data_IF_941698686735
#
_entry.id   IF_941698686735
#
_cell.length_a   1.000
_cell.length_b   1.000
_cell.length_c   1.000
_cell.angle_alpha   90.00
_cell.angle_beta   90.00
_cell.angle_gamma   90.00
#
_symmetry.space_group_name_H-M   'P 1'
#
loop_
_entity.id
_entity.type
_entity.pdbx_description
1 polymer ?
#
# COMPACT_ATOMS: atom_id res chain seq x y z
N UNK A 1 -80.70 20.72 38.06
CA UNK A 1 -80.53 22.09 37.35
C UNK A 1 -79.90 23.12 38.76
N UNK A 2 -78.74 23.33 38.60
CA UNK A 2 -77.10 23.54 37.98
C UNK A 2 -76.42 23.69 39.15
N UNK A 3 -75.59 21.78 39.36
CA UNK A 3 -74.35 22.64 40.05
C UNK A 3 -73.35 23.48 39.93
N UNK A 4 -72.91 24.38 40.89
CA UNK A 4 -72.29 25.50 40.66
C UNK A 4 -70.83 25.28 40.33
N UNK A 5 -70.46 25.64 38.90
CA UNK A 5 -68.88 25.30 38.02
C UNK A 5 -68.39 26.35 39.25
N UNK A 6 -67.59 26.19 40.33
CA UNK A 6 -66.47 26.70 40.85
C UNK A 6 -65.57 27.10 39.69
N UNK A 7 -65.27 28.53 39.77
CA UNK A 7 -63.93 29.13 38.95
C UNK A 7 -62.92 29.61 39.74
N UNK A 8 -61.84 28.81 39.41
CA UNK A 8 -60.91 29.02 39.93
C UNK A 8 -60.76 29.67 40.34
N UNK A 9 -59.41 30.20 41.59
CA UNK A 9 -59.31 31.31 42.60
C UNK A 9 -57.99 31.78 41.72
N UNK A 10 -57.65 33.32 42.00
CA UNK A 10 -56.84 33.80 40.88
C UNK A 10 -55.38 33.08 41.19
N UNK A 11 -55.44 32.72 42.95
CA UNK A 11 -54.06 31.75 43.46
C UNK A 11 -53.53 30.77 42.78
N UNK A 12 -54.99 30.11 42.32
CA UNK A 12 -54.88 28.63 41.45
C UNK A 12 -54.37 28.38 40.17
N UNK A 13 -55.27 29.82 39.48
CA UNK A 13 -54.57 29.82 38.03
C UNK A 13 -52.98 30.09 38.29
N UNK A 14 -52.71 31.10 38.89
CA UNK A 14 -51.30 31.70 39.34
C UNK A 14 -50.19 30.09 39.63
N UNK A 15 -50.61 29.02 40.34
CA UNK A 15 -49.57 28.58 40.43
C UNK A 15 -49.32 27.10 39.45
N UNK A 16 -50.94 26.89 38.94
CA UNK A 16 -51.10 26.30 37.64
C UNK A 16 -50.03 26.23 36.14
N UNK A 17 -50.39 28.14 35.99
CA UNK A 17 -49.29 28.47 35.43
C UNK A 17 -47.61 28.63 35.85
N UNK A 18 -47.40 28.55 36.56
CA UNK A 18 -45.91 28.71 37.36
C UNK A 18 -45.88 27.25 37.09
N UNK A 19 -46.32 26.44 37.57
CA UNK A 19 -45.99 24.81 36.94
C UNK A 19 -45.58 24.33 35.84
N UNK A 20 -46.55 24.73 35.12
CA UNK A 20 -46.48 25.06 33.56
C UNK A 20 -45.31 25.96 32.79
N UNK A 21 -45.18 27.04 33.18
CA UNK A 21 -43.42 27.27 33.04
C UNK A 21 -42.05 27.11 33.51
N UNK A 22 -42.42 26.02 34.29
CA UNK A 22 -41.16 25.26 34.91
C UNK A 22 -41.11 24.33 34.04
N UNK A 23 -42.31 23.76 33.91
CA UNK A 23 -42.20 22.42 33.08
C UNK A 23 -41.80 22.52 31.65
N UNK A 24 -41.93 23.92 31.08
CA UNK A 24 -41.59 24.00 29.77
C UNK A 24 -40.47 24.76 29.87
N UNK A 25 -39.90 25.17 31.02
CA UNK A 25 -38.39 25.30 30.72
C UNK A 25 -37.26 24.57 31.05
N UNK A 26 -37.95 23.32 32.06
CA UNK A 26 -37.66 22.03 31.86
C UNK A 26 -37.47 21.26 30.73
N UNK A 27 -38.44 21.14 29.56
CA UNK A 27 -38.61 20.31 29.03
C UNK A 27 -37.57 20.88 27.62
N UNK A 28 -37.26 22.33 27.87
CA UNK A 28 -36.50 23.00 26.74
C UNK A 28 -35.17 22.71 27.28
N UNK A 29 -34.69 22.61 28.55
CA UNK A 29 -33.68 22.65 28.70
C UNK A 29 -32.71 21.34 28.66
N UNK A 30 -33.89 20.01 28.80
CA UNK A 30 -34.14 18.91 28.35
C UNK A 30 -33.74 18.33 26.58
N UNK A 31 -34.74 19.31 25.93
CA UNK A 31 -34.96 19.16 24.54
C UNK A 31 -33.13 19.86 23.99
N UNK A 32 -32.88 21.23 24.58
CA UNK A 32 -31.75 21.68 23.96
C UNK A 32 -30.35 20.66 24.70
N UNK A 33 -29.99 20.00 25.54
CA UNK A 33 -28.97 19.06 26.09
C UNK A 33 -29.16 17.61 25.05
N UNK A 34 -30.18 17.24 25.18
CA UNK A 34 -30.50 16.17 23.85
C UNK A 34 -29.84 16.85 22.68
N UNK A 35 -30.03 17.91 22.33
CA UNK A 35 -29.74 18.46 20.32
C UNK A 35 -28.55 18.71 20.55
N UNK A 36 -27.78 19.13 21.82
CA UNK A 36 -26.50 18.86 21.81
C UNK A 36 -25.26 17.57 22.02
N UNK A 37 -26.12 16.77 22.65
CA UNK A 37 -25.61 15.08 22.75
C UNK A 37 -26.10 14.70 21.10
N UNK A 38 -26.82 15.10 20.32
CA UNK A 38 -26.88 14.64 19.09
C UNK A 38 -26.08 15.29 17.69
N UNK A 39 -26.10 16.89 18.42
CA UNK A 39 -24.72 17.38 17.51
C UNK A 39 -23.04 17.05 17.53
N UNK A 40 -23.10 17.01 19.23
CA UNK A 40 -21.60 15.97 19.56
C UNK A 40 -21.31 15.11 19.13
N UNK A 41 -22.86 13.77 19.00
CA UNK A 41 -22.08 12.58 18.80
C UNK A 41 -22.34 12.57 16.84
N UNK A 42 -22.79 13.32 16.16
CA UNK A 42 -22.74 13.81 14.95
C UNK A 42 -21.53 14.41 14.48
N UNK A 43 -20.77 15.13 15.18
CA UNK A 43 -19.71 15.76 15.01
C UNK A 43 -18.58 15.15 15.15
N UNK A 44 -18.50 13.77 16.29
CA UNK A 44 -17.88 12.22 16.75
C UNK A 44 -17.85 11.70 15.32
N UNK A 45 -18.92 11.30 14.83
CA UNK A 45 -19.15 10.55 13.77
C UNK A 45 -18.50 11.21 12.15
N UNK A 46 -18.90 12.35 12.21
CA UNK A 46 -18.11 12.86 10.91
C UNK A 46 -16.70 13.00 11.22
N UNK A 47 -15.37 13.21 12.03
CA UNK A 47 -14.48 12.89 12.57
C UNK A 47 -14.29 11.62 12.20
N UNK A 48 -14.56 10.53 12.71
CA UNK A 48 -14.39 9.17 12.64
C UNK A 48 -14.54 9.22 11.38
N UNK A 49 -15.81 9.28 10.48
CA UNK A 49 -15.30 9.11 9.02
C UNK A 49 -14.31 9.66 8.17
N UNK A 50 -14.01 11.50 8.51
CA UNK A 50 -12.89 11.62 7.81
C UNK A 50 -11.15 11.07 8.22
N UNK A 51 -11.40 10.32 9.28
CA UNK A 51 -10.24 9.88 9.51
C UNK A 51 -10.02 8.86 9.22
N UNK A 52 -10.79 8.11 8.98
CA UNK A 52 -11.51 6.62 7.79
C UNK A 52 -11.08 6.70 6.47
N UNK A 53 -11.23 7.65 6.45
CA UNK A 53 -10.95 8.44 5.01
C UNK A 53 -9.99 8.63 4.48
N UNK A 54 -9.25 9.67 5.36
CA UNK A 54 -7.65 9.78 5.28
C UNK A 54 -7.19 8.86 5.73
N UNK A 55 -7.57 7.58 6.20
CA UNK A 55 -5.88 6.77 6.68
C UNK A 55 -6.28 5.67 4.99
N UNK A 56 -7.86 5.43 4.53
CA UNK A 56 -7.59 5.54 2.89
C UNK A 56 -7.13 6.43 1.92
N UNK A 57 -6.70 7.23 2.28
CA UNK A 57 -5.50 8.34 1.52
C UNK A 57 -4.41 8.77 1.76
N UNK A 58 -3.84 7.99 3.01
CA UNK A 58 -1.98 7.62 3.15
C UNK A 58 -1.35 7.01 2.57
N UNK A 59 -0.37 7.41 1.72
CA UNK A 59 0.41 6.84 0.64
C UNK A 59 0.23 5.14 0.69
N UNK A 60 -0.68 4.61 -0.38
CA UNK A 60 -0.94 3.54 -0.27
C UNK A 60 0.23 2.21 -0.29
N UNK A 61 1.40 2.90 -0.74
CA UNK A 61 2.52 2.40 -0.96
C UNK A 61 3.42 1.79 0.53
N UNK A 62 2.84 2.80 1.68
CA UNK A 62 3.29 2.60 2.86
C UNK A 62 2.82 1.02 3.61
N UNK A 63 1.25 0.84 2.91
CA UNK A 63 0.95 -0.30 3.62
C UNK A 63 1.53 -1.80 2.98
N UNK A 64 2.65 -1.91 2.00
CA UNK A 64 2.99 -2.70 1.33
C UNK A 64 4.78 -2.71 1.37
N UNK A 65 5.01 -1.38 2.18
CA UNK A 65 6.64 -1.46 2.91
C UNK A 65 7.30 -2.30 3.29
N UNK A 66 8.25 -3.11 3.13
CA UNK A 66 9.18 -3.83 4.00
C UNK A 66 9.83 -5.11 2.93
N UNK A 67 10.16 -6.07 3.48
CA UNK A 67 10.86 -6.88 2.71
C UNK A 67 10.09 -8.21 2.20
N UNK A 68 10.58 -8.37 1.13
CA UNK A 68 9.16 -9.77 0.85
C UNK A 68 10.13 -10.96 0.02
N UNK A 69 10.04 -12.02 0.60
CA UNK A 69 10.84 -13.05 0.13
C UNK A 69 10.01 -14.41 -0.43
N UNK A 70 10.37 -15.22 -1.38
CA UNK A 70 10.08 -16.36 -1.88
C UNK A 70 10.48 -17.46 -0.78
N UNK A 71 9.89 -18.79 -0.12
CA UNK A 71 10.02 -19.44 0.74
C UNK A 71 10.40 -20.69 0.16
N UNK A 72 10.51 -20.66 -1.71
CA UNK A 72 11.43 -21.43 -2.37
C UNK A 72 12.96 -21.40 -2.93
N UNK A 73 13.59 -22.22 -3.42
CA UNK A 73 14.81 -22.68 -3.62
C UNK A 73 15.53 -21.55 -4.31
N UNK A 74 15.03 -20.65 -4.95
CA UNK A 74 15.81 -19.90 -5.43
C UNK A 74 14.89 -18.07 -4.77
N UNK A 75 16.23 -17.64 -3.63
CA UNK A 75 16.07 -16.59 -3.16
C UNK A 75 15.58 -14.62 -3.85
N UNK A 76 14.21 -14.75 -4.18
CA UNK A 76 13.57 -13.77 -5.24
C UNK A 76 13.15 -12.50 -3.39
N UNK A 77 13.99 -11.44 -3.71
CA UNK A 77 13.79 -10.53 -2.41
C UNK A 77 13.14 -9.32 -2.81
N UNK A 78 12.37 -8.79 -2.69
CA UNK A 78 11.48 -7.37 -2.91
C UNK A 78 11.50 -6.56 -1.81
N UNK A 79 12.30 -5.63 -2.08
CA UNK A 79 12.16 -4.63 -1.02
C UNK A 79 11.64 -3.41 -1.55
N UNK A 80 10.58 -2.99 -0.34
CA UNK A 80 9.72 -1.83 -1.09
C UNK A 80 10.04 -0.89 0.19
N UNK A 81 10.30 0.43 -0.25
CA UNK A 81 10.36 1.78 0.59
C UNK A 81 10.05 2.77 -0.24
N UNK A 82 8.97 3.63 0.61
CA UNK A 82 8.36 4.68 0.05
C UNK A 82 7.50 4.06 -1.38
N UNK A 83 7.78 4.82 -2.43
CA UNK A 83 7.60 4.41 -3.55
C UNK A 83 8.55 4.00 -4.77
N UNK A 84 9.99 3.14 -4.28
CA UNK A 84 10.41 2.32 -4.87
C UNK A 84 11.03 0.84 -4.44
N UNK A 85 10.22 0.15 -5.57
CA UNK A 85 10.54 -1.23 -5.45
C UNK A 85 11.78 -1.35 -5.96
N UNK A 86 12.83 -2.63 -5.58
CA UNK A 86 13.63 -3.65 -5.64
C UNK A 86 13.82 -4.61 -6.00
N UNK A 87 13.59 -5.70 -6.65
CA UNK A 87 13.20 -6.84 -6.96
C UNK A 87 14.61 -7.09 -7.25
N UNK A 88 15.48 -8.86 -6.22
CA UNK A 88 16.60 -8.95 -6.62
C UNK A 88 16.28 -10.28 -6.58
N UNK A 89 16.99 -11.00 -8.08
CA UNK A 89 17.64 -12.38 -8.07
C UNK A 89 18.92 -12.43 -8.00
N UNK A 90 18.56 -13.54 -6.68
CA UNK A 90 20.33 -14.13 -6.68
C UNK A 90 20.42 -15.48 -7.59
N UNK A 91 21.69 -15.54 -7.90
CA UNK A 91 22.46 -17.54 -8.60
C UNK A 91 21.92 -17.28 -9.98
N UNK A 92 21.46 -16.54 -10.85
CA UNK A 92 21.09 -16.19 -12.42
C UNK A 92 21.71 -17.22 -13.25
N UNK A 93 21.12 -18.35 -13.28
CA UNK A 93 21.56 -19.72 -14.18
C UNK A 93 22.21 -20.29 -13.30
N UNK A 94 22.07 -20.59 -12.21
CA UNK A 94 23.41 -21.22 -11.19
C UNK A 94 24.35 -20.49 -11.22
N UNK A 95 24.85 -19.59 -11.81
CA UNK A 95 26.17 -18.08 -11.44
C UNK A 95 25.78 -17.80 -9.78
N UNK A 96 26.21 -18.20 -8.94
CA UNK A 96 27.22 -17.93 -7.37
C UNK A 96 27.87 -16.51 -7.94
N UNK A 97 27.21 -15.03 -7.14
CA UNK A 97 27.88 -13.70 -7.18
C UNK A 97 27.38 -12.97 -8.60
N UNK A 98 26.13 -13.18 -9.29
CA UNK A 98 25.47 -13.55 -10.58
C UNK A 98 23.93 -12.88 -9.91
N UNK A 99 23.43 -11.67 -10.18
CA UNK A 99 22.06 -11.52 -9.85
C UNK A 99 21.57 -10.33 -10.55
N UNK A 100 20.24 -10.39 -10.31
CA UNK A 100 19.29 -9.72 -10.93
C UNK A 100 18.67 -8.37 -10.08
N UNK A 101 18.90 -6.90 -10.57
CA UNK A 101 18.15 -6.33 -9.83
C UNK A 101 17.48 -5.74 -10.81
N UNK A 102 15.71 -5.52 -10.71
CA UNK A 102 14.53 -5.11 -10.79
C UNK A 102 14.41 -3.80 -10.01
N UNK A 103 14.76 -2.10 -10.69
CA UNK A 103 14.39 -1.10 -9.70
C UNK A 103 13.04 -0.58 -10.58
N UNK A 104 11.79 -0.31 -9.84
CA UNK A 104 10.97 0.34 -10.52
C UNK A 104 10.50 1.58 -8.99
N UNK A 105 9.47 2.91 -9.80
CA UNK A 105 8.69 3.62 -9.19
C UNK A 105 7.14 2.60 -9.16
N UNK A 106 6.47 2.63 -7.85
CA UNK A 106 5.40 1.79 -7.59
C UNK A 106 4.52 2.58 -7.34
N UNK A 107 3.35 2.19 -7.89
CA UNK A 107 2.22 3.50 -7.62
C UNK A 107 0.86 1.97 -7.58
N UNK A 108 0.06 2.65 -6.50
CA UNK A 108 -1.56 1.88 -6.50
C UNK A 108 -2.23 1.98 -7.46
N UNK A 109 -2.70 0.97 -8.32
CA UNK A 109 -3.61 0.63 -9.18
C UNK A 109 -5.16 1.01 -8.27
N UNK A 110 -5.35 0.00 -7.64
CA UNK A 110 -6.27 -0.12 -6.01
C UNK A 110 -5.91 -0.34 -4.93
N UNK A 111 -6.98 -1.25 -3.97
CA UNK A 111 -6.45 -1.13 -2.58
C UNK A 111 -5.07 -2.03 -2.31
N UNK A 112 -5.53 -2.82 -3.79
CA UNK A 112 -4.19 -4.89 -3.21
C UNK A 112 -3.33 -4.60 -5.04
N UNK A 113 -3.70 -3.82 -5.99
CA UNK A 113 -2.97 -3.89 -7.03
C UNK A 113 -2.13 -2.85 -7.01
N UNK A 114 -0.86 -3.15 -7.58
CA UNK A 114 0.78 -2.14 -7.99
C UNK A 114 1.01 -2.30 -9.35
N UNK A 115 1.42 -1.08 -9.61
CA UNK A 115 1.87 -1.10 -11.21
C UNK A 115 3.29 -0.37 -10.84
N UNK A 116 4.78 -0.77 -11.63
CA UNK A 116 5.72 0.09 -11.69
C UNK A 116 5.63 1.09 -12.61
N UNK A 117 6.89 1.87 -13.04
CA UNK A 117 7.07 3.09 -13.55
C UNK A 117 8.41 3.29 -13.66
N UNK A 118 9.45 3.70 -14.61
CA UNK A 118 10.59 3.76 -14.62
C UNK A 118 11.36 2.53 -14.85
N UNK A 119 10.86 1.40 -15.03
CA UNK A 119 11.24 0.15 -14.62
C UNK A 119 12.78 -0.23 -15.34
N UNK A 120 13.39 -0.53 -14.17
CA UNK A 120 14.72 -0.98 -15.03
C UNK A 120 14.97 -2.14 -14.46
N UNK A 121 15.77 -3.12 -15.57
CA UNK A 121 17.13 -4.11 -15.01
C UNK A 121 18.05 -3.36 -15.27
N UNK A 122 18.90 -4.28 -14.08
CA UNK A 122 20.29 -4.48 -14.15
C UNK A 122 21.07 -5.79 -13.49
N UNK A 123 22.55 -6.07 -14.83
CA UNK A 123 23.37 -7.26 -14.35
C UNK A 123 24.31 -6.63 -13.42
N UNK A 124 24.21 -7.16 -11.97
CA UNK A 124 25.65 -6.87 -11.28
C UNK A 124 26.05 -8.42 -11.12
N UNK A 125 27.03 -8.13 -10.98
CA UNK A 125 28.25 -9.74 -11.02
C UNK A 125 29.65 -9.31 -9.52
N UNK A 126 29.61 -9.78 -8.64
CA UNK A 126 30.47 -9.78 -8.10
C UNK A 126 31.84 -10.71 -8.61
N UNK A 127 32.81 -9.87 -9.09
CA UNK A 127 34.37 -9.96 -9.39
C UNK A 127 34.68 -11.31 -8.77
N UNK A 128 34.74 -11.42 -7.43
CA UNK A 128 35.46 -12.19 -6.60
C UNK A 128 35.08 -13.50 -6.64
N UNK A 129 33.56 -13.69 -6.95
CA UNK A 129 33.41 -14.86 -7.41
C UNK A 129 33.35 -15.02 -8.83
N UNK A 130 33.46 -14.31 -10.05
CA UNK A 130 33.37 -14.86 -11.19
C UNK A 130 35.22 -14.65 -11.99
N UNK A 131 35.31 -16.41 -12.83
CA UNK A 131 36.44 -15.80 -13.39
C UNK A 131 36.85 -14.99 -14.93
N UNK A 132 38.19 -14.22 -14.97
CA UNK A 132 38.04 -13.26 -15.99
C UNK A 132 37.81 -13.51 -16.83
N UNK A 133 37.90 -14.74 -17.56
CA UNK A 133 37.15 -15.47 -18.80
C UNK A 133 35.49 -14.32 -18.79
N UNK A 134 34.86 -15.14 -17.96
CA UNK A 134 33.60 -15.30 -17.93
C UNK A 134 32.72 -13.19 -17.75
N UNK A 135 33.64 -12.92 -17.03
CA UNK A 135 33.27 -11.28 -17.28
C UNK A 135 34.19 -10.71 -18.11
N UNK A 136 34.57 -10.98 -18.98
CA UNK A 136 35.26 -10.62 -20.15
C UNK A 136 34.53 -11.22 -21.36
N UNK A 137 33.96 -12.32 -21.61
CA UNK A 137 33.01 -12.80 -22.16
C UNK A 137 31.51 -11.54 -22.03
N UNK A 138 31.01 -11.62 -20.68
CA UNK A 138 30.03 -10.60 -20.47
C UNK A 138 30.08 -9.07 -21.06
N UNK A 139 31.45 -9.09 -21.06
CA UNK A 139 31.86 -7.45 -21.42
C UNK A 139 31.65 -7.05 -23.04
N UNK A 140 31.67 -8.04 -23.85
CA UNK A 140 31.72 -8.39 -24.98
C UNK A 140 30.19 -8.54 -25.90
N UNK A 141 29.26 -8.46 -24.98
CA UNK A 141 27.85 -8.60 -25.41
C UNK A 141 27.19 -7.92 -25.50
N UNK A 142 27.38 -6.43 -26.17
CA UNK A 142 27.41 -5.09 -25.84
C UNK A 142 25.84 -4.79 -26.55
N UNK A 143 25.48 -5.85 -27.03
CA UNK A 143 23.69 -5.76 -27.80
C UNK A 143 22.99 -6.13 -26.33
N UNK A 144 23.49 -6.85 -25.57
CA UNK A 144 22.44 -6.98 -24.58
C UNK A 144 22.42 -6.22 -23.31
N UNK A 145 24.11 -6.26 -23.12
CA UNK A 145 24.52 -5.08 -21.40
C UNK A 145 25.08 -4.00 -22.36
N UNK A 146 24.58 -3.19 -21.42
CA UNK A 146 25.66 -1.48 -21.14
C UNK A 146 26.20 -1.23 -19.94
N UNK A 147 27.44 -1.08 -19.76
CA UNK A 147 28.37 -1.13 -17.97
C UNK A 147 27.83 0.36 -17.83
N UNK A 148 27.03 0.39 -16.69
CA UNK A 148 27.06 1.71 -15.46
C UNK A 148 28.21 2.22 -15.02
N UNK A 149 28.61 0.99 -14.24
CA UNK A 149 29.39 1.17 -13.08
C UNK A 149 30.04 -0.13 -13.23
N UNK A 150 31.69 0.02 -12.83
CA UNK A 150 32.97 -1.03 -12.45
C UNK A 150 33.52 -0.29 -11.49
N UNK A 151 33.73 -1.16 -10.24
CA UNK A 151 33.91 -1.12 -8.94
C UNK A 151 35.37 -2.35 -9.02
N UNK A 152 35.91 -2.36 -7.84
CA UNK A 152 36.84 -3.16 -7.61
C UNK A 152 36.44 -4.37 -7.14
N UNK A 153 35.01 -4.27 -6.50
CA UNK A 153 33.95 -5.60 -6.13
C UNK A 153 33.54 -5.97 -7.28
N UNK A 154 32.34 -5.04 -7.69
CA UNK A 154 31.40 -5.26 -8.60
C UNK A 154 31.49 -4.79 -9.95
N UNK A 155 30.61 -5.16 -11.05
CA UNK A 155 30.36 -5.06 -11.67
C UNK A 155 29.31 -4.63 -12.48
N UNK A 156 28.20 -3.46 -12.58
CA UNK A 156 27.19 -3.23 -13.09
C UNK A 156 26.80 -2.67 -14.57
N UNK A 157 25.72 -3.76 -15.29
CA UNK A 157 25.37 -3.70 -16.17
C UNK A 157 24.28 -2.91 -16.19
N UNK A 158 24.01 -2.73 -17.10
CA UNK A 158 22.18 -1.78 -17.91
C UNK A 158 21.58 -2.98 -18.76
N UNK A 159 20.42 -3.46 -18.76
CA UNK A 159 20.04 -4.49 -19.85
C UNK A 159 19.31 -3.35 -20.93
N UNK A 160 19.67 -3.47 -22.07
CA UNK A 160 19.20 -3.05 -23.18
C UNK A 160 17.57 -3.73 -23.88
N UNK A 161 17.36 -2.84 -24.74
CA UNK A 161 15.90 -3.10 -25.26
C UNK A 161 15.97 -4.42 -25.72
N UNK A 162 16.98 -5.14 -26.60
CA UNK A 162 17.18 -6.30 -26.67
C UNK A 162 17.30 -7.34 -26.33
N UNK A 163 17.72 -7.25 -24.72
CA UNK A 163 18.10 -8.06 -23.30
C UNK A 163 16.94 -8.24 -22.62
N UNK A 164 16.18 -6.92 -22.65
CA UNK A 164 14.73 -6.89 -22.03
C UNK A 164 13.76 -7.92 -22.82
N UNK A 165 13.97 -7.59 -24.25
CA UNK A 165 12.72 -8.97 -25.06
C UNK A 165 13.52 -10.33 -24.55
N UNK A 166 14.83 -10.58 -24.64
CA UNK A 166 15.36 -11.55 -24.50
C UNK A 166 15.26 -12.83 -23.25
N UNK A 167 14.99 -11.60 -22.47
CA UNK A 167 14.60 -12.07 -20.95
C UNK A 167 13.56 -12.19 -20.27
N UNK A 168 12.63 -11.04 -20.68
CA UNK A 168 10.80 -10.71 -20.30
C UNK A 168 10.01 -10.60 -21.00
N UNK A 169 10.68 -10.91 -22.42
CA UNK A 169 9.57 -10.99 -23.85
C UNK A 169 9.28 -9.39 -24.14
N UNK A 170 9.47 -8.48 -23.05
CA UNK A 170 8.83 -6.84 -23.38
C UNK A 170 9.82 -6.10 -23.81
N UNK A 171 10.17 -4.87 -24.16
CA UNK A 171 10.78 -4.19 -24.80
C UNK A 171 10.60 -3.28 -23.40
N UNK A 172 9.45 -2.70 -23.10
CA UNK A 172 8.80 -1.81 -22.11
C UNK A 172 8.73 -3.05 -20.90
N UNK A 173 9.66 -2.70 -19.42
CA UNK A 173 9.04 -3.36 -18.51
C UNK A 173 8.02 -2.79 -17.68
N UNK A 174 8.15 -1.37 -17.87
CA UNK A 174 6.94 -1.02 -17.18
C UNK A 174 5.25 -1.64 -17.24
N UNK A 175 5.13 -2.15 -18.40
CA UNK A 175 4.32 -3.39 -18.57
C UNK A 175 3.87 -4.38 -17.82
N UNK A 176 5.23 -4.69 -17.43
CA UNK A 176 5.38 -6.30 -17.30
C UNK A 176 5.64 -5.73 -15.38
N UNK A 177 6.00 -5.56 -14.98
CA UNK A 177 6.35 -5.17 -13.19
C UNK A 177 4.85 -4.56 -12.75
N UNK A 178 3.86 -6.15 -12.86
CA UNK A 178 2.83 -5.35 -11.80
C UNK A 178 2.96 -6.85 -10.53
N UNK A 179 1.95 -6.15 -9.52
CA UNK A 179 2.26 -7.35 -8.22
C UNK A 179 0.76 -6.86 -7.94
N UNK A 180 0.18 -8.05 -6.86
CA UNK A 180 -0.92 -8.09 -6.38
C UNK A 180 -0.69 -8.48 -4.85
N UNK A 181 -1.68 -7.72 -3.67
CA UNK A 181 -1.78 -8.41 -2.64
C UNK A 181 -2.86 -9.24 -2.50
N UNK A 182 -2.54 -10.77 -2.45
CA UNK A 182 -3.26 -11.60 -2.17
C UNK A 182 -3.40 -12.02 -1.16
N UNK A 183 -3.05 -11.66 -0.01
CA UNK A 183 -3.23 -12.46 1.65
C UNK A 183 -3.22 -10.86 2.57
N UNK A 184 -3.96 -11.20 3.22
CA UNK A 184 -4.25 -10.25 4.56
C UNK A 184 -4.47 -10.46 5.83
N UNK A 185 -4.20 -10.14 6.75
CA UNK A 185 -3.54 -10.51 8.00
C UNK A 185 -4.65 -9.40 8.78
N UNK A 186 -5.63 -10.33 9.33
CA UNK A 186 -6.82 -8.98 10.10
C UNK A 186 -7.56 -7.97 8.90
N UNK A 187 -7.62 -8.07 7.74
CA UNK A 187 -7.87 -7.12 6.81
C UNK A 187 -7.10 -5.61 6.50
N UNK A 188 -6.20 -5.81 6.72
CA UNK A 188 -5.43 -4.40 6.86
C UNK A 188 -3.53 -4.84 6.54
N UNK A 189 -2.84 -6.07 7.25
CA UNK A 189 -1.84 -6.15 7.16
C UNK A 189 -1.39 -7.14 6.01
N UNK A 190 -0.95 -6.90 4.62
CA UNK A 190 -0.42 -7.28 4.05
C UNK A 190 0.94 -8.53 4.34
N UNK A 191 0.57 -9.81 3.73
CA UNK A 191 1.11 -11.14 4.05
C UNK A 191 2.09 -11.52 3.17
N UNK A 192 0.84 -11.46 1.59
CA UNK A 192 1.63 -12.23 0.51
C UNK A 192 1.46 -11.07 -0.20
N UNK A 193 2.42 -11.11 -1.30
CA UNK A 193 1.88 -10.71 -3.01
C UNK A 193 2.50 -11.25 -4.15
N UNK A 194 1.32 -11.76 -4.75
CA UNK A 194 1.74 -12.05 -6.23
C UNK A 194 1.95 -11.38 -7.61
N UNK A 195 3.21 -11.68 -8.20
CA UNK A 195 3.36 -11.09 -9.11
C UNK A 195 2.60 -11.45 -10.67
N UNK A 196 1.85 -10.55 -11.26
CA UNK A 196 1.07 -10.83 -12.32
C UNK A 196 1.43 -11.22 -13.43
N UNK A 197 3.27 -10.81 -13.90
CA UNK A 197 3.38 -11.32 -15.20
C UNK A 197 4.91 -12.86 -14.58
N UNK A 198 4.24 -13.34 -15.99
CA UNK A 198 5.38 -14.83 -15.97
C UNK A 198 6.55 -14.50 -16.20
N UNK A 199 7.18 -13.43 -16.94
CA UNK A 199 8.38 -13.25 -17.28
C UNK A 199 9.65 -12.66 -16.64
N UNK A 200 9.15 -12.51 -15.01
CA UNK A 200 10.01 -11.81 -14.09
C UNK A 200 9.53 -12.92 -13.28
N UNK A 201 8.64 -14.27 -13.41
CA UNK A 201 8.59 -15.01 -12.59
C UNK A 201 7.79 -16.27 -12.96
N UNK A 202 8.63 -17.41 -13.34
CA UNK A 202 8.24 -18.72 -13.41
C UNK A 202 6.50 -19.34 -12.49
N UNK A 203 5.58 -19.24 -12.85
CA UNK A 203 4.42 -19.46 -11.85
C UNK A 203 4.03 -18.07 -11.73
N UNK A 204 4.11 -17.14 -11.49
CA UNK A 204 3.74 -15.72 -10.63
C UNK A 204 4.50 -16.25 -9.73
N UNK A 205 5.74 -15.03 -9.13
CA UNK A 205 5.94 -15.06 -8.13
C UNK A 205 5.19 -14.82 -6.68
N UNK A 206 5.37 -15.80 -5.72
CA UNK A 206 4.61 -15.69 -4.24
C UNK A 206 5.92 -14.94 -3.91
N UNK A 207 5.52 -14.09 -3.04
CA UNK A 207 6.63 -13.16 -1.66
C UNK A 207 5.92 -13.26 -0.43
N UNK A 208 6.52 -14.13 0.59
CA UNK A 208 5.69 -13.03 1.95
C UNK A 208 6.32 -12.55 3.08
N UNK A 209 5.95 -11.66 3.55
CA UNK A 209 6.49 -10.52 3.79
C UNK A 209 7.39 -11.06 5.30
N UNK A 210 8.51 -10.77 5.34
CA UNK A 210 8.95 -10.99 6.74
C UNK A 210 8.97 -10.42 7.88
#
# INVERSE_FOLDING_TARGET
>A
MVDEKSIPTKEEITLVNSQRADVDSKAKIICFSLGQWFVGISILFLVSLLLLLSYRLLPINQKIAGSWQTEADQPHELKISDNQANLVVEELNGMSGVYMKVNATIFPVDSTRYRGKETSALLIIDKEKQGKDVLDAIKKQDNYYTLVNETKEQITFKYTSEANIAAFGVEDLDTSFHFEVIKWQYGLIPKEIQFQNQAFAVNGLHLTKK
#
